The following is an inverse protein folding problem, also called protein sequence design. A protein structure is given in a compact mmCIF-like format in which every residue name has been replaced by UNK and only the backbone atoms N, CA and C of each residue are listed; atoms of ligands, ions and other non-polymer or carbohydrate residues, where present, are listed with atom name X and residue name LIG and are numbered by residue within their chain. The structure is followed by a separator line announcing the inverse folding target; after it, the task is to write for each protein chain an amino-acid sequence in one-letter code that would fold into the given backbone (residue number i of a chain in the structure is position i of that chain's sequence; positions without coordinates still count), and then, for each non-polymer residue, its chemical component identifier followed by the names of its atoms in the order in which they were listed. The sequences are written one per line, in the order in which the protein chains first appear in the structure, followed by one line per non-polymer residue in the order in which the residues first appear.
data_IF_789798770701
#
_entry.id   IF_789798770701
#
_cell.length_a   1.000
_cell.length_b   1.000
_cell.length_c   1.000
_cell.angle_alpha   90.00
_cell.angle_beta   90.00
_cell.angle_gamma   90.00
#
_symmetry.space_group_name_H-M   'P 1'
#
loop_
_entity.id
_entity.type
_entity.pdbx_description
1 polymer ?
#
# COMPACT_ATOMS: atom_id res chain seq x y z
N UNK A 1 10.17 -16.31 -10.88
CA UNK A 1 9.56 -15.20 -11.44
C UNK A 1 7.73 -14.74 -11.33
N UNK A 2 7.55 -13.76 -11.04
CA UNK A 2 6.06 -13.40 -10.45
C UNK A 2 5.31 -12.80 -11.49
N UNK A 3 3.90 -13.56 -11.43
CA UNK A 3 3.01 -12.68 -12.23
C UNK A 3 1.97 -12.17 -11.62
N UNK A 4 2.10 -10.74 -11.78
CA UNK A 4 1.73 -9.76 -10.83
C UNK A 4 0.61 -9.36 -11.71
N UNK A 5 -0.71 -9.40 -10.85
CA UNK A 5 -2.07 -8.97 -11.07
C UNK A 5 -2.98 -7.52 -10.82
N UNK A 6 -2.62 -6.41 -11.17
CA UNK A 6 -3.12 -5.54 -10.34
C UNK A 6 -3.18 -4.15 -11.19
N UNK A 7 -3.74 -2.64 -10.75
CA UNK A 7 -3.99 -1.59 -11.03
C UNK A 7 -3.54 0.12 -10.60
N UNK A 8 -3.67 1.02 -10.38
CA UNK A 8 -3.04 2.19 -10.17
C UNK A 8 -3.75 2.62 -8.82
N UNK A 9 -3.36 1.96 -7.98
CA UNK A 9 -4.65 1.68 -6.77
C UNK A 9 -3.72 1.75 -5.74
N UNK A 10 -3.94 2.21 -4.39
CA UNK A 10 -2.50 2.22 -3.07
C UNK A 10 -2.69 0.66 -3.25
N UNK A 11 -3.22 0.13 -2.76
CA UNK A 11 -2.79 -1.24 -2.92
C UNK A 11 -2.07 -2.24 -4.13
N UNK A 12 -2.40 -1.79 -5.42
CA UNK A 12 -1.84 -2.25 -6.74
C UNK A 12 -0.57 -2.05 -6.34
N UNK A 13 -0.18 -0.69 -6.12
CA UNK A 13 1.39 -0.14 -5.96
C UNK A 13 2.14 -0.55 -4.77
N UNK A 14 1.42 -1.36 -3.65
CA UNK A 14 2.23 -2.26 -2.64
C UNK A 14 2.94 -3.03 -2.81
N UNK A 15 2.71 -3.73 -4.21
CA UNK A 15 3.07 -4.94 -4.22
C UNK A 15 4.47 -4.64 -5.60
N UNK A 16 3.96 -3.50 -6.84
CA UNK A 16 4.78 -3.22 -7.91
C UNK A 16 6.04 -2.27 -6.92
N UNK A 17 5.79 -2.13 -5.59
CA UNK A 17 6.90 -1.24 -5.48
C UNK A 17 7.50 -2.21 -4.84
N UNK A 18 6.74 -2.97 -3.87
CA UNK A 18 8.18 -4.11 -3.31
C UNK A 18 8.68 -4.79 -3.95
N UNK A 19 8.12 -5.27 -5.57
CA UNK A 19 8.75 -6.30 -6.13
C UNK A 19 10.05 -5.27 -6.95
N UNK A 20 10.13 -4.32 -7.25
CA UNK A 20 11.38 -3.25 -7.26
C UNK A 20 12.30 -2.75 -5.90
N UNK A 21 11.80 -3.03 -4.81
CA UNK A 21 12.72 -3.04 -3.80
C UNK A 21 13.32 -4.12 -3.59
N UNK A 22 12.88 -5.50 -4.15
CA UNK A 22 13.22 -6.79 -3.87
C UNK A 22 14.46 -7.13 -5.13
N UNK A 23 14.10 -6.01 -6.23
CA UNK A 23 14.67 -6.69 -7.21
C UNK A 23 14.23 -7.69 -8.14
N UNK A 24 13.06 -8.11 -7.66
CA UNK A 24 12.45 -9.45 -8.57
C UNK A 24 12.12 -8.87 -9.72
N UNK A 25 12.04 -10.26 -10.57
CA UNK A 25 11.46 -9.88 -11.92
C UNK A 25 10.32 -10.46 -12.10
N UNK A 26 9.04 -9.41 -12.43
CA UNK A 26 7.86 -10.03 -12.61
C UNK A 26 7.23 -9.64 -14.11
N UNK A 27 5.91 -10.03 -14.42
CA UNK A 27 5.42 -9.49 -15.54
C UNK A 27 4.47 -8.73 -15.06
N UNK A 28 3.66 -8.52 -15.63
CA UNK A 28 2.58 -6.95 -15.41
C UNK A 28 1.70 -7.89 -16.26
N UNK A 29 0.54 -7.73 -15.44
CA UNK A 29 -1.53 -8.20 -16.06
C UNK A 29 -1.87 -7.32 -15.30
N UNK A 30 -2.56 -6.06 -16.20
CA UNK A 30 -3.09 -5.02 -15.98
C UNK A 30 -4.61 -5.67 -15.70
N UNK A 31 -5.65 -5.06 -14.51
CA UNK A 31 -6.85 -5.29 -14.46
C UNK A 31 -7.81 -4.34 -14.07
N UNK A 32 -8.49 -3.75 -15.25
CA UNK A 32 -8.63 -2.25 -15.28
C UNK A 32 -10.38 -2.98 -14.31
N UNK A 33 -10.05 -2.29 -13.23
CA UNK A 33 -11.17 -2.32 -11.91
C UNK A 33 -12.17 -1.00 -12.45
N UNK A 34 -11.81 -0.18 -13.49
CA UNK A 34 -13.46 0.89 -13.88
C UNK A 34 -13.76 0.05 -14.88
N UNK A 35 -13.89 -1.15 -15.72
CA UNK A 35 -14.08 -1.92 -16.23
C UNK A 35 -14.81 -3.58 -16.53
N UNK A 36 -14.72 -3.33 -14.98
CA UNK A 36 -14.88 -4.48 -14.12
C UNK A 36 -14.39 -5.82 -14.77
N UNK A 37 -13.31 -5.83 -15.37
CA UNK A 37 -11.79 -7.05 -15.46
C UNK A 37 -11.94 -7.67 -13.94
N UNK A 38 -11.73 -7.16 -12.71
CA UNK A 38 -12.02 -8.50 -11.70
C UNK A 38 -12.99 -8.92 -11.27
N UNK A 39 -14.23 -8.65 -12.06
CA UNK A 39 -15.03 -9.78 -11.99
C UNK A 39 -14.96 -11.12 -13.68
N UNK A 40 -13.96 -10.90 -14.16
CA UNK A 40 -13.69 -12.18 -14.97
C UNK A 40 -13.17 -13.40 -14.62
N UNK A 41 -13.77 -14.71 -15.30
CA UNK A 41 -13.14 -16.00 -14.84
C UNK A 41 -11.73 -16.37 -13.97
N UNK A 42 -10.56 -15.70 -15.38
CA UNK A 42 -9.46 -15.52 -15.30
C UNK A 42 -8.91 -14.71 -14.09
N UNK A 43 -9.45 -13.89 -13.57
CA UNK A 43 -8.67 -13.28 -12.38
C UNK A 43 -9.35 -13.63 -11.71
N UNK A 44 -10.81 -14.41 -11.51
CA UNK A 44 -11.39 -15.30 -10.35
C UNK A 44 -10.75 -16.12 -9.83
N UNK A 45 -10.27 -16.88 -11.03
CA UNK A 45 -9.23 -17.77 -10.71
C UNK A 45 -7.56 -18.17 -9.87
N UNK A 46 -7.52 -16.48 -9.70
CA UNK A 46 -5.98 -16.27 -8.95
C UNK A 46 -6.04 -15.54 -7.70
N UNK A 47 -7.73 -14.99 -7.68
CA UNK A 47 -8.09 -13.77 -6.65
C UNK A 47 -9.27 -14.24 -6.79
N UNK A 48 -9.98 -15.18 -5.54
CA UNK A 48 -11.42 -14.98 -5.75
C UNK A 48 -12.28 -14.28 -5.01
N UNK A 49 -11.60 -13.47 -3.80
CA UNK A 49 -12.24 -12.22 -3.62
C UNK A 49 -12.29 -11.04 -4.66
N UNK A 50 -12.12 -11.00 -5.63
CA UNK A 50 -12.36 -9.90 -7.13
C UNK A 50 -11.79 -9.13 -6.66
N UNK A 51 -10.27 -8.90 -6.09
CA UNK A 51 -9.79 -7.76 -5.39
C UNK A 51 -8.37 -7.68 -6.04
N UNK A 52 -7.94 -6.80 -6.59
CA UNK A 52 -6.06 -6.60 -6.87
C UNK A 52 -5.94 -5.81 -5.81
N UNK A 53 -4.65 -6.24 -5.35
CA UNK A 53 -3.42 -6.99 -6.14
C UNK A 53 -3.57 -8.34 -6.31
N UNK A 54 -3.05 -9.05 -7.14
CA UNK A 54 -2.96 -10.36 -7.17
C UNK A 54 -1.62 -11.16 -7.58
N UNK A 55 -1.07 -11.98 -7.25
CA UNK A 55 0.46 -13.04 -7.38
C UNK A 55 0.13 -13.78 -8.09
N UNK A 56 0.93 -14.56 -9.32
CA UNK A 56 1.24 -15.92 -9.38
C UNK A 56 2.74 -16.29 -9.32
N UNK A 57 3.22 -16.77 -8.21
CA UNK A 57 4.88 -17.62 -8.13
C UNK A 57 4.82 -18.76 -8.98
N UNK A 58 5.80 -18.37 -10.26
CA UNK A 58 5.47 -18.90 -11.33
C UNK A 58 6.84 -20.40 -11.04
N UNK A 59 7.76 -19.89 -9.85
CA UNK A 59 9.13 -20.79 -9.58
C UNK A 59 8.52 -21.63 -8.54
N UNK A 60 7.20 -21.58 -8.06
CA UNK A 60 6.54 -22.28 -6.51
C UNK A 60 5.41 -22.83 -7.44
N UNK A 61 5.09 -23.74 -8.43
CA UNK A 61 4.28 -24.30 -8.74
C UNK A 61 2.79 -23.52 -9.21
N UNK A 62 3.35 -22.48 -9.56
CA UNK A 62 2.08 -21.43 -10.26
C UNK A 62 1.23 -21.22 -8.87
N UNK A 63 2.01 -21.00 -7.58
CA UNK A 63 1.20 -20.65 -6.37
C UNK A 63 0.66 -19.20 -6.31
N UNK A 64 -0.61 -18.84 -6.70
CA UNK A 64 -1.75 -17.89 -6.11
C UNK A 64 -1.98 -17.52 -5.04
N UNK A 65 -1.85 -16.16 -4.70
CA UNK A 65 -1.39 -15.22 -3.63
C UNK A 65 -2.76 -14.19 -4.06
N UNK A 66 -3.25 -13.73 -2.79
CA UNK A 66 -4.26 -12.28 -2.82
C UNK A 66 -3.92 -11.58 -1.36
N UNK A 67 -4.58 -10.81 -1.42
CA UNK A 67 -4.27 -9.84 0.13
C UNK A 67 -2.76 -9.24 -0.05
N UNK A 68 -2.98 -7.78 -1.00
CA UNK A 68 -1.66 -6.98 -0.72
C UNK A 68 -0.54 -7.23 0.45
N UNK A 69 -1.10 -7.41 1.97
CA UNK A 69 0.23 -7.64 3.22
C UNK A 69 0.11 -9.30 2.99
N UNK A 70 -0.78 -9.97 2.91
CA UNK A 70 0.14 -11.26 2.67
C UNK A 70 0.79 -11.50 1.70
N UNK A 71 0.89 -11.03 0.52
CA UNK A 71 1.79 -10.69 -0.93
C UNK A 71 2.70 -10.48 -0.32
N UNK A 72 3.06 -8.99 0.08
CA UNK A 72 4.07 -8.44 1.08
C UNK A 72 4.97 -9.10 2.06
N UNK A 73 4.65 -9.96 2.62
CA UNK A 73 4.83 -11.00 3.97
C UNK A 73 5.80 -11.88 2.81
N UNK A 74 4.72 -12.91 2.07
CA UNK A 74 5.46 -13.81 0.81
C UNK A 74 6.58 -13.11 0.32
N UNK A 75 6.56 -12.18 -0.55
CA UNK A 75 7.80 -11.67 -0.93
C UNK A 75 8.99 -11.56 -0.26
N UNK A 76 8.60 -11.12 1.20
CA UNK A 76 9.89 -10.41 2.01
C UNK A 76 10.35 -11.63 2.32
N UNK A 77 9.81 -12.54 2.96
CA UNK A 77 10.37 -14.16 2.92
C UNK A 77 11.20 -14.76 2.17
N UNK A 78 10.21 -14.51 1.14
CA UNK A 78 11.06 -15.12 -0.27
C UNK A 78 12.32 -14.36 -0.85
N UNK A 79 12.61 -13.27 -0.44
CA UNK A 79 13.81 -12.26 -0.90
C UNK A 79 14.70 -12.36 0.75
N UNK A 80 13.96 -12.45 1.84
CA UNK A 80 14.97 -12.53 2.56
C UNK A 80 15.41 -10.91 2.81
N UNK A 81 14.72 -9.83 2.82
CA UNK A 81 14.41 -8.11 1.95
C UNK A 81 13.29 -7.65 3.19
N UNK A 82 13.31 -6.60 3.97
CA UNK A 82 12.29 -5.79 4.30
C UNK A 82 11.66 -6.29 5.89
N UNK A 83 11.97 -7.57 6.24
CA UNK A 83 11.27 -8.23 7.57
C UNK A 83 12.46 -8.40 8.24
N UNK A 84 12.87 -8.68 9.58
CA UNK A 84 13.71 -9.04 9.74
C UNK A 84 13.53 -10.40 10.82
N UNK A 85 13.51 -11.62 10.12
CA UNK A 85 13.50 -13.12 10.98
C UNK A 85 13.99 -13.33 11.84
N UNK A 86 15.31 -13.08 12.17
CA UNK A 86 16.23 -12.84 12.85
C UNK A 86 16.46 -12.57 14.43
N UNK A 87 15.44 -11.28 14.32
CA UNK A 87 14.95 -10.68 15.59
C UNK A 87 13.56 -10.71 15.97
N UNK A 88 12.87 -11.15 16.70
CA UNK A 88 11.40 -11.80 17.19
C UNK A 88 10.70 -10.67 17.72
N UNK A 89 11.40 -9.48 18.27
CA UNK A 89 10.74 -8.07 18.27
C UNK A 89 10.66 -7.08 17.55
N UNK A 90 11.46 -7.39 16.23
CA UNK A 90 11.55 -6.17 14.93
C UNK A 90 10.36 -6.88 13.65
N UNK A 91 10.57 -8.38 13.84
CA UNK A 91 9.78 -8.96 13.31
C UNK A 91 7.69 -8.64 13.39
N UNK A 92 7.64 -8.48 14.85
CA UNK A 92 6.33 -8.49 15.14
C UNK A 92 6.38 -6.91 15.61
N UNK A 93 6.76 -6.09 15.51
CA UNK A 93 6.30 -4.83 15.29
C UNK A 93 6.42 -4.60 13.86
N UNK A 94 7.55 -4.82 12.72
CA UNK A 94 6.83 -4.99 11.00
C UNK A 94 5.44 -5.45 10.84
N UNK A 95 5.26 -6.36 11.60
CA UNK A 95 3.80 -7.61 11.33
C UNK A 95 2.73 -6.27 12.08
N UNK A 96 3.04 -5.92 13.64
CA UNK A 96 1.82 -5.12 13.84
C UNK A 96 1.58 -3.81 13.20
N UNK A 97 2.42 -3.21 12.65
CA UNK A 97 2.55 -2.04 11.95
C UNK A 97 1.52 -2.37 10.31
N UNK A 98 1.93 -3.81 9.91
CA UNK A 98 1.22 -4.16 8.65
C UNK A 98 -0.17 -4.43 9.07
N UNK A 99 -0.63 -4.72 9.82
CA UNK A 99 -1.67 -5.11 10.69
C UNK A 99 -2.70 -3.71 10.85
N UNK A 100 -2.01 -3.03 11.32
CA UNK A 100 -2.86 -1.89 11.67
C UNK A 100 -2.93 -1.20 10.40
N UNK A 101 -1.97 -1.38 9.28
CA UNK A 101 -2.55 -0.52 7.79
C UNK A 101 -3.94 -1.43 6.92
N UNK A 102 -3.25 -2.35 7.57
CA UNK A 102 -4.33 -3.86 6.79
C UNK A 102 -5.65 -3.67 7.34
N UNK A 103 -6.35 -3.81 8.59
CA UNK A 103 -7.22 -3.37 9.21
C UNK A 103 -7.58 -2.01 9.99
N UNK A 104 -6.69 -0.88 9.39
CA UNK A 104 -7.08 0.57 9.75
C UNK A 104 -6.57 1.41 8.59
N UNK A 105 -6.00 1.58 8.30
CA UNK A 105 -5.44 2.82 7.56
C UNK A 105 -6.04 2.91 6.39
N UNK A 106 -5.83 1.54 5.13
CA UNK A 106 -6.56 1.35 4.13
C UNK A 106 -7.97 1.50 3.75
N UNK A 107 -8.69 0.49 4.94
CA UNK A 107 -9.84 0.80 5.00
C UNK A 107 -10.16 1.75 5.25
N UNK A 108 -10.14 2.64 5.96
CA UNK A 108 -10.62 3.94 6.99
C UNK A 108 -10.21 5.14 5.57
N UNK A 109 -9.27 5.17 4.96
CA UNK A 109 -8.70 6.05 3.92
C UNK A 109 -9.88 5.61 2.50
N UNK A 110 -9.83 4.57 2.27
CA UNK A 110 -10.61 3.94 1.03
C UNK A 110 -12.37 4.72 1.57
N UNK A 111 -13.24 4.51 2.57
CA UNK A 111 -14.01 5.29 3.23
C UNK A 111 -13.81 6.58 2.55
N UNK A 112 -12.73 7.35 3.02
CA UNK A 112 -12.92 8.27 2.60
C UNK A 112 -12.81 8.81 1.52
N UNK A 113 -12.26 8.27 0.56
CA UNK A 113 -12.25 8.37 -0.68
C UNK A 113 -13.61 8.17 -0.94
N UNK A 114 -14.15 7.48 -0.60
CA UNK A 114 -15.54 6.98 -0.90
C UNK A 114 -16.44 7.97 -0.73
N UNK A 115 -16.74 8.48 0.05
CA UNK A 115 -17.24 9.81 0.95
C UNK A 115 -16.69 11.21 0.75
N UNK A 116 -15.83 10.96 0.61
CA UNK A 116 -15.68 12.81 0.60
C UNK A 116 -14.36 13.03 -0.88
N UNK A 117 -14.47 12.05 -1.65
CA UNK A 117 -13.84 12.50 -3.00
C UNK A 117 -14.41 12.55 -3.77
N UNK A 118 -15.39 10.71 -4.06
CA UNK A 118 -16.79 10.31 -4.58
C UNK A 118 -17.94 10.45 -4.65
N UNK A 119 -18.03 10.57 -3.48
CA UNK A 119 -19.62 10.91 -3.17
C UNK A 119 -20.08 11.86 -2.17
N UNK A 120 -18.77 13.21 -2.34
CA UNK A 120 -19.22 14.56 -1.65
C UNK A 120 -20.47 14.88 -1.38
N UNK A 121 -21.09 15.30 -0.27
CA UNK A 121 -21.97 16.04 -0.28
C UNK A 121 -23.43 15.04 -0.23
N UNK A 122 -23.12 13.58 0.04
CA UNK A 122 -24.24 12.67 0.27
C UNK A 122 -24.56 12.13 1.16
N UNK A 123 -23.38 11.89 1.99
CA UNK A 123 -23.51 11.59 3.63
C UNK A 123 -22.43 12.46 4.57
N UNK A 124 -23.38 13.79 5.25
CA UNK A 124 -22.43 14.39 6.05
C UNK A 124 -22.18 13.95 7.24
N UNK A 125 -22.84 12.88 7.52
CA UNK A 125 -22.42 11.95 8.75
C UNK A 125 -21.06 11.35 8.68
N UNK A 126 -21.20 10.40 7.48
CA UNK A 126 -19.98 9.57 6.79
C UNK A 126 -18.59 10.57 6.15
N UNK A 127 -19.15 11.33 6.12
CA UNK A 127 -18.10 12.64 5.41
C UNK A 127 -17.22 12.80 7.05
N UNK A 128 -18.06 13.35 7.99
CA UNK A 128 -17.69 14.13 9.33
C UNK A 128 -16.58 12.54 9.87
N UNK A 129 -17.33 11.69 9.79
CA UNK A 129 -16.86 10.32 10.85
C UNK A 129 -15.75 9.73 10.22
N UNK A 130 -15.81 9.55 9.14
CA UNK A 130 -14.16 9.04 7.97
C UNK A 130 -13.33 9.96 8.14
N UNK A 131 -13.37 11.15 7.80
CA UNK A 131 -12.37 12.57 7.74
C UNK A 131 -11.81 12.71 9.15
N UNK A 132 -12.68 12.39 10.16
CA UNK A 132 -12.02 12.88 11.93
C UNK A 132 -11.06 11.16 11.74
N UNK A 133 -11.23 10.03 11.33
CA UNK A 133 -10.53 8.57 11.84
C UNK A 133 -9.51 9.44 10.89
N UNK A 134 -9.64 9.68 10.27
CA UNK A 134 -8.34 10.03 8.60
C UNK A 134 -7.02 10.77 9.61
N UNK A 135 -7.60 11.85 9.79
CA UNK A 135 -6.69 12.62 10.74
C UNK A 135 -6.17 12.16 11.92
N UNK A 136 -7.42 10.91 12.92
CA UNK A 136 -6.73 10.46 14.05
C UNK A 136 -5.61 8.92 13.54
N UNK A 137 -5.83 8.78 12.31
CA UNK A 137 -4.48 7.60 11.72
C UNK A 137 -3.31 8.61 11.02
N UNK A 138 -3.32 9.69 11.07
CA UNK A 138 -2.08 10.69 10.14
C UNK A 138 -1.65 11.16 11.86
N UNK A 139 -2.54 11.49 12.43
CA UNK A 139 -1.68 11.91 13.79
C UNK A 139 -0.81 10.74 14.89
N UNK A 140 -1.06 9.36 14.87
CA UNK A 140 -0.59 8.16 15.11
C UNK A 140 0.94 7.69 14.31
N UNK A 141 0.77 8.14 12.72
CA UNK A 141 2.26 7.96 12.18
C UNK A 141 2.85 9.03 12.03
N UNK A 142 2.56 10.42 12.73
CA UNK A 142 3.44 11.40 12.80
C UNK A 142 4.03 11.02 13.85
N UNK A 143 3.08 10.90 15.31
CA UNK A 143 3.82 10.53 16.38
C UNK A 143 4.53 9.37 16.42
N UNK A 144 4.11 8.13 15.87
CA UNK A 144 5.21 7.54 15.66
C UNK A 144 6.73 7.58 14.74
N UNK A 145 6.65 8.81 14.29
CA UNK A 145 7.71 8.77 13.08
C UNK A 145 8.76 10.07 13.30
N UNK A 146 8.12 10.73 14.80
CA UNK A 146 8.66 11.41 15.66
C UNK A 146 9.55 10.77 16.54
N UNK A 147 9.34 9.69 16.79
CA UNK A 147 10.08 8.76 17.59
C UNK A 147 10.96 7.96 16.67
N UNK A 148 10.79 7.48 15.50
CA UNK A 148 11.17 6.88 14.29
C UNK A 148 11.52 7.02 13.11
N UNK A 149 13.00 6.84 12.60
CA UNK A 149 12.97 7.06 10.95
C UNK A 149 11.39 6.17 9.86
N UNK A 150 11.56 5.00 10.24
CA UNK A 150 10.62 3.98 9.89
C UNK A 150 9.49 3.73 11.06
N UNK A 151 8.23 3.40 10.23
CA UNK A 151 7.26 2.88 10.74
C UNK A 151 7.47 1.97 11.79
N UNK A 152 8.04 0.70 11.05
CA UNK A 152 8.47 -0.17 11.84
C UNK A 152 9.49 0.36 13.49
N UNK A 153 10.27 0.75 13.05
CA UNK A 153 11.64 1.36 13.86
C UNK A 153 12.81 2.27 13.12
N UNK A 154 13.83 1.36 12.81
CA UNK A 154 14.99 1.94 12.30
C UNK A 154 15.13 1.67 11.16
N UNK A 155 14.72 0.76 10.54
CA UNK A 155 14.79 0.06 9.33
C UNK A 155 13.63 0.21 8.30
N UNK A 156 13.60 0.16 7.27
CA UNK A 156 12.56 0.32 6.21
C UNK A 156 12.23 -1.21 5.86
N UNK A 157 10.91 -1.20 5.87
CA UNK A 157 9.70 -2.65 5.83
C UNK A 157 8.83 -2.29 4.99
N UNK A 158 8.27 -3.73 5.06
CA UNK A 158 7.13 -4.17 4.21
C UNK A 158 5.45 -3.27 5.09
N UNK A 159 6.36 -2.84 6.18
CA UNK A 159 4.77 -1.73 7.06
C UNK A 159 5.12 -0.23 6.15
N UNK A 160 6.14 -0.14 5.69
CA UNK A 160 6.31 1.50 4.96
C UNK A 160 5.45 1.41 3.74
N UNK A 161 6.06 0.27 3.29
CA UNK A 161 5.63 -0.20 1.84
C UNK A 161 4.03 -0.06 2.00
N UNK A 162 3.32 -1.13 2.93
CA UNK A 162 1.86 -1.04 2.65
C UNK A 162 1.35 0.36 3.12
N UNK A 163 1.68 1.69 3.61
CA UNK A 163 0.80 2.28 4.41
C UNK A 163 1.32 3.63 3.30
N UNK A 164 2.80 3.70 2.76
CA UNK A 164 2.69 4.82 1.60
C UNK A 164 1.74 5.11 0.49
N UNK A 165 1.27 4.15 -0.02
CA UNK A 165 0.48 4.43 -1.37
C UNK A 165 -0.38 4.84 -1.09
N UNK A 166 -0.95 5.05 0.59
CA UNK A 166 -2.53 5.46 0.91
C UNK A 166 -1.97 6.70 1.58
N UNK A 167 -0.93 7.39 1.70
CA UNK A 167 -0.54 8.52 2.21
C UNK A 167 -0.27 9.22 0.84
N UNK A 168 0.29 9.00 0.07
CA UNK A 168 0.40 9.05 -1.30
C UNK A 168 -0.89 9.84 -1.91
N UNK A 169 -1.67 9.61 -1.79
CA UNK A 169 -3.48 10.16 -1.78
C UNK A 169 -4.42 11.05 -0.88
N UNK A 170 -3.39 11.88 -0.05
CA UNK A 170 -3.58 12.83 1.01
C UNK A 170 -4.69 14.39 0.90
N UNK A 171 -4.32 14.46 -0.81
CA UNK A 171 -5.03 15.15 -1.58
C UNK A 171 -6.77 14.92 -1.32
N UNK A 172 -6.63 13.50 -1.72
CA UNK A 172 -7.83 12.80 -1.74
C UNK A 172 -8.75 12.83 -0.65
N UNK A 173 -7.86 13.14 0.37
CA UNK A 173 -8.30 12.84 1.81
C UNK A 173 -8.51 13.94 2.64
N UNK A 174 -8.08 14.96 1.45
CA UNK A 174 -8.25 16.42 2.45
C UNK A 174 -7.37 16.83 3.38
N UNK A 175 -6.49 15.94 3.66
CA UNK A 175 -5.09 16.04 4.37
C UNK A 175 -4.27 17.42 4.37
N UNK A 176 -3.67 18.15 4.70
CA UNK A 176 -2.55 19.02 4.58
C UNK A 176 -1.06 18.44 4.95
N UNK A 177 -0.39 17.94 4.76
CA UNK A 177 0.52 17.31 5.04
C UNK A 177 1.68 18.25 5.79
N UNK A 178 1.04 19.43 5.21
CA UNK A 178 2.59 20.24 6.18
C UNK A 178 2.04 20.40 8.15
N UNK A 179 0.63 19.99 8.35
CA UNK A 179 0.27 19.43 9.58
C UNK A 179 1.06 18.41 10.65
N UNK A 180 1.91 17.59 9.49
CA UNK A 180 2.30 16.11 10.01
C UNK A 180 3.40 16.24 9.74
N UNK A 181 4.12 17.34 9.74
CA UNK A 181 5.74 17.04 9.80
C UNK A 181 6.51 16.00 9.53
N UNK A 182 6.50 15.23 10.54
CA UNK A 182 7.19 13.69 10.55
C UNK A 182 6.36 12.86 9.43
N UNK A 183 5.43 12.71 9.24
CA UNK A 183 4.74 11.98 8.09
C UNK A 183 5.53 12.84 6.73
N UNK A 184 5.37 14.55 6.86
CA UNK A 184 6.11 14.71 5.36
C UNK A 184 7.35 14.52 5.14
N UNK A 185 8.12 14.66 5.91
CA UNK A 185 9.51 13.95 6.48
C UNK A 185 9.90 12.27 6.16
N UNK A 186 9.23 11.29 6.37
CA UNK A 186 8.67 10.25 6.13
C UNK A 186 8.49 10.12 4.02
N UNK A 187 7.00 10.56 4.16
CA UNK A 187 6.80 10.54 2.54
C UNK A 187 7.95 11.05 1.82
N UNK A 188 8.46 11.77 1.96
CA UNK A 188 9.47 12.93 1.03
C UNK A 188 10.15 11.65 0.84
N UNK A 189 11.29 11.37 1.69
CA UNK A 189 11.99 10.35 2.07
C UNK A 189 11.92 9.06 0.84
N UNK A 190 10.50 8.24 1.24
CA UNK A 190 9.89 6.99 0.39
C UNK A 190 10.13 7.49 -1.39
N UNK A 191 9.16 8.80 -1.40
CA UNK A 191 9.13 9.65 -2.91
C UNK A 191 10.30 9.24 -3.65
N UNK A 192 11.41 9.64 -2.83
CA UNK A 192 12.43 9.84 -3.72
C UNK A 192 13.47 8.30 -3.95
N UNK A 193 13.01 7.41 -3.38
CA UNK A 193 13.29 6.04 -3.76
C UNK A 193 13.01 5.37 -5.03
N UNK A 194 13.72 4.92 -5.94
CA UNK A 194 14.20 4.65 -7.48
C UNK A 194 12.89 3.72 -7.09
N UNK A 195 12.93 2.78 -6.48
CA UNK A 195 12.20 1.36 -6.49
C UNK A 195 10.35 2.11 -6.31
N UNK A 196 10.55 3.14 -5.33
CA UNK A 196 8.94 3.69 -5.40
C UNK A 196 8.18 4.27 -6.52
N UNK A 197 9.57 5.15 -7.19
CA UNK A 197 9.29 6.07 -8.15
C UNK A 197 8.81 4.83 -9.75
N UNK A 198 9.64 3.62 -9.71
CA UNK A 198 9.61 3.01 -10.49
C UNK A 198 8.12 1.93 -10.00
N UNK A 199 8.01 1.77 -9.65
CA UNK A 199 6.80 0.83 -8.53
C UNK A 199 5.58 1.42 -8.79
N UNK A 200 5.60 3.27 -8.60
CA UNK A 200 4.33 3.72 -8.54
C UNK A 200 4.09 3.70 -10.50
N UNK A 201 4.64 3.72 -11.28
CA UNK A 201 4.06 3.60 -12.92
C UNK A 201 3.48 2.36 -13.29
N UNK A 202 3.62 1.58 -12.44
CA UNK A 202 3.08 -0.07 -12.61
C UNK A 202 2.02 0.08 -12.18
N UNK A 203 0.53 -0.71 -13.36
CA UNK A 203 1.06 -0.72 -14.49
C UNK A 203 1.02 0.64 -15.33
N UNK A 204 1.72 0.48 -16.81
CA UNK A 204 2.25 1.62 -16.95
C UNK A 204 1.67 3.07 -17.40
N UNK A 205 1.64 4.06 -17.00
CA UNK A 205 1.14 5.06 -16.51
C UNK A 205 1.60 6.82 -16.44
N UNK A 206 1.60 7.46 -16.77
CA UNK A 206 1.76 8.80 -16.27
C UNK A 206 1.65 9.63 -15.01
N UNK A 207 1.57 8.75 -14.38
CA UNK A 207 0.64 9.80 -12.93
C UNK A 207 1.88 10.17 -11.97
N UNK A 208 2.04 11.34 -11.80
CA UNK A 208 3.34 11.79 -10.60
C UNK A 208 2.91 11.53 -9.68
N UNK A 209 3.83 10.91 -8.68
CA UNK A 209 3.79 10.67 -7.48
C UNK A 209 3.26 12.86 -6.71
N UNK A 210 2.17 12.49 -6.04
CA UNK A 210 1.85 13.77 -5.29
C UNK A 210 2.59 14.49 -4.35
N UNK A 211 3.10 15.68 -4.78
CA UNK A 211 4.21 16.59 -3.90
C UNK A 211 2.88 17.27 -2.41
N UNK A 212 4.16 16.95 -1.40
CA UNK A 212 2.84 17.67 -0.12
C UNK A 212 3.25 19.29 -0.61
#
# INVERSE_FOLDING_TARGET
MIDLYTWHTPNGRKVSIMLEEIGMAYNVFPINIAKDEQFQPHFLEVSPNNRIPAIVDKENNNYSLFESGAILMYLAEKSGKLINKSNSDEYYRTIEWLMWQMGGVGPMFGQVHHFVKYNKGKSAYAEERYSKEARRLYAVMDKRLGQHQYISGKEYSIADISIWPWTARFDWQEIDLSEYKNVTRWYTEMADRPAVQKGWLVPQNDQLIPSP
#
